data_IF_653221954542
#
_entry.id   IF_653221954542
#
_cell.length_a   1.000
_cell.length_b   1.000
_cell.length_c   1.000
_cell.angle_alpha   90.00
_cell.angle_beta   90.00
_cell.angle_gamma   90.00
#
_symmetry.space_group_name_H-M   'P 1'
#
loop_
_entity.id
_entity.type
_entity.pdbx_description
1 polymer ?
#
# COMPACT_ATOMS: atom_id res chain seq x y z
N UNK A 1 20.21 8.45 10.88
CA UNK A 1 18.71 8.21 11.55
C UNK A 1 18.10 7.48 10.38
N UNK A 2 18.23 7.14 9.31
CA UNK A 2 17.99 7.24 8.00
C UNK A 2 16.94 5.94 6.79
N UNK A 3 16.52 5.41 8.52
CA UNK A 3 15.81 4.25 7.81
C UNK A 3 14.36 4.07 8.36
N UNK A 4 13.85 5.33 8.51
CA UNK A 4 12.43 5.36 8.83
C UNK A 4 11.52 6.03 7.73
N UNK A 5 11.85 6.53 7.15
CA UNK A 5 10.90 7.32 6.00
C UNK A 5 10.92 6.37 4.68
N UNK A 6 11.77 5.35 4.48
CA UNK A 6 10.99 4.61 3.50
C UNK A 6 10.44 3.15 3.89
N UNK A 7 9.70 2.51 3.18
CA UNK A 7 8.25 1.58 3.08
C UNK A 7 8.77 0.69 1.76
N UNK A 8 8.93 -0.71 2.03
CA UNK A 8 8.52 -2.05 0.80
C UNK A 8 7.41 -1.48 0.13
N UNK A 9 7.63 -1.78 -1.23
CA UNK A 9 6.62 -2.19 -2.27
C UNK A 9 6.61 -3.68 -1.97
N UNK A 10 5.59 -4.06 -2.36
CA UNK A 10 4.82 -5.34 -2.76
C UNK A 10 4.22 -5.44 -3.83
N UNK A 11 4.24 -6.71 -4.68
CA UNK A 11 3.45 -6.81 -5.98
C UNK A 11 2.31 -7.43 -5.67
N UNK A 12 1.23 -7.47 -5.58
CA UNK A 12 -0.17 -8.13 -5.56
C UNK A 12 -0.81 -7.85 -6.34
N UNK A 13 -1.39 -8.76 -7.10
CA UNK A 13 -2.11 -8.85 -8.40
C UNK A 13 -1.93 -8.04 -9.50
N UNK A 14 -1.20 -7.67 -9.46
CA UNK A 14 -0.23 -6.31 -10.79
C UNK A 14 -0.61 -5.13 -10.12
N UNK A 15 -0.75 -4.88 -8.50
CA UNK A 15 -0.72 -3.59 -7.74
C UNK A 15 0.63 -3.35 -7.32
N UNK A 16 1.08 -2.14 -7.58
CA UNK A 16 2.58 -2.14 -6.16
C UNK A 16 1.92 -1.80 -4.98
N UNK A 17 2.00 -2.26 -4.18
CA UNK A 17 1.42 -1.70 -2.65
C UNK A 17 2.50 -1.36 -1.98
N UNK A 18 2.94 -0.32 -0.96
CA UNK A 18 3.14 0.05 0.02
C UNK A 18 3.12 -0.88 1.20
N UNK A 19 3.64 -1.66 1.89
CA UNK A 19 3.63 -2.38 2.95
C UNK A 19 4.54 -1.09 4.53
N UNK A 20 2.97 -1.04 5.10
CA UNK A 20 3.94 -0.39 6.43
C UNK A 20 3.54 -1.35 7.41
N UNK A 21 4.40 -1.31 8.46
CA UNK A 21 4.51 -2.27 9.42
C UNK A 21 3.48 -2.04 10.55
N UNK A 22 3.15 -0.29 10.71
CA UNK A 22 2.61 -0.02 11.59
C UNK A 22 1.91 1.39 11.26
N UNK A 23 0.94 1.92 12.30
CA UNK A 23 0.56 3.54 11.82
C UNK A 23 1.76 4.47 12.00
N UNK A 24 2.17 4.41 12.61
CA UNK A 24 3.51 5.33 13.08
C UNK A 24 4.27 5.16 11.62
N UNK A 25 4.99 4.05 11.24
CA UNK A 25 5.41 4.11 9.97
C UNK A 25 4.80 4.67 8.77
N UNK A 26 3.38 4.85 8.87
CA UNK A 26 2.57 5.15 7.69
C UNK A 26 2.67 6.57 7.59
N UNK A 27 2.83 7.02 9.36
CA UNK A 27 2.69 8.43 9.72
C UNK A 27 4.29 8.92 9.49
N UNK A 28 5.23 8.56 9.49
CA UNK A 28 6.21 8.75 9.44
C UNK A 28 6.84 9.25 8.05
N UNK A 29 6.31 8.10 7.34
CA UNK A 29 6.32 7.96 5.80
C UNK A 29 5.97 9.62 5.10
N UNK A 30 4.70 9.26 5.37
CA UNK A 30 3.70 10.53 5.08
C UNK A 30 3.81 11.85 5.27
N UNK A 31 4.74 12.04 6.63
CA UNK A 31 5.24 13.25 6.71
C UNK A 31 6.43 12.68 7.18
N UNK A 32 7.48 13.03 6.06
CA UNK A 32 8.91 13.26 6.05
C UNK A 32 9.76 14.44 6.11
N UNK A 33 10.80 14.88 6.66
CA UNK A 33 11.54 16.15 7.04
C UNK A 33 10.67 17.19 6.88
N UNK A 34 9.70 17.31 7.60
CA UNK A 34 8.45 18.06 7.87
C UNK A 34 7.39 18.80 6.82
N UNK A 35 7.50 17.97 6.15
CA UNK A 35 6.74 18.16 4.63
C UNK A 35 5.65 17.15 4.73
N UNK A 36 4.43 17.44 4.72
CA UNK A 36 3.33 16.48 4.01
C UNK A 36 3.69 16.05 2.47
N UNK A 37 3.66 14.60 2.31
CA UNK A 37 3.30 14.03 0.84
C UNK A 37 2.15 14.52 0.72
N UNK A 38 2.01 14.96 -0.64
CA UNK A 38 0.69 15.33 -1.91
C UNK A 38 0.25 14.49 -2.48
N UNK A 39 -1.16 13.95 -2.56
CA UNK A 39 -1.60 12.85 -3.64
C UNK A 39 -2.50 12.35 -3.09
N UNK A 40 -3.05 11.25 -3.43
CA UNK A 40 -4.03 10.26 -3.32
C UNK A 40 -3.32 9.00 -2.98
N UNK A 41 -3.91 8.86 -1.38
CA UNK A 41 -4.09 7.29 -0.91
C UNK A 41 -5.26 6.77 -0.57
N UNK A 42 -4.77 6.07 -1.35
CA UNK A 42 -5.71 4.39 -1.35
C UNK A 42 -5.21 3.37 -0.26
N UNK A 43 -6.41 3.21 0.34
CA UNK A 43 -6.37 1.79 0.95
C UNK A 43 -6.73 0.77 0.45
N UNK A 44 -5.83 -0.26 -0.36
CA UNK A 44 -6.58 -1.58 -0.68
C UNK A 44 -6.83 -2.90 -0.15
N UNK A 45 -8.10 -2.68 0.24
CA UNK A 45 -9.29 -4.08 0.41
C UNK A 45 -9.19 -5.12 -0.77
N UNK A 46 -9.49 -6.16 -0.49
CA UNK A 46 -10.31 -7.28 -1.16
C UNK A 46 -11.12 -7.21 -2.22
N UNK A 47 -11.97 -6.28 -2.23
CA UNK A 47 -12.81 -5.49 -2.78
C UNK A 47 -12.39 -4.70 -3.87
N UNK A 48 -11.60 -4.01 -3.40
CA UNK A 48 -10.65 -3.06 -4.65
C UNK A 48 -9.51 -4.06 -5.20
N UNK A 49 -9.36 -5.06 -4.82
CA UNK A 49 -8.18 -5.88 -5.95
C UNK A 49 -9.14 -6.25 -6.81
N UNK A 50 -10.62 -7.15 -6.29
CA UNK A 50 -11.30 -7.53 -7.36
C UNK A 50 -12.03 -6.75 -8.53
N UNK A 51 -12.29 -5.05 -7.61
CA UNK A 51 -12.83 -4.43 -8.75
C UNK A 51 -12.27 -4.33 -9.82
N UNK A 52 -10.69 -3.61 -9.42
CA UNK A 52 -9.43 -3.52 -10.21
C UNK A 52 -9.21 -4.44 -11.22
N UNK A 53 -9.20 -5.92 -11.66
CA UNK A 53 -9.53 -6.91 -12.39
C UNK A 53 -10.85 -6.93 -13.28
N UNK A 54 -11.70 -6.57 -12.95
CA UNK A 54 -13.07 -6.76 -13.52
C UNK A 54 -13.16 -5.00 -14.05
N UNK A 55 -12.81 -4.21 -13.77
CA UNK A 55 -12.85 -3.08 -13.90
C UNK A 55 -11.97 -2.03 -14.52
N UNK A 56 -11.53 -1.97 -16.01
CA UNK A 56 -10.66 -0.58 -16.61
C UNK A 56 -10.79 0.62 -15.99
N UNK A 57 -11.54 1.39 -15.62
CA UNK A 57 -11.74 2.41 -15.49
C UNK A 57 -11.34 2.58 -13.75
N UNK A 58 -11.81 1.42 -12.82
CA UNK A 58 -11.74 1.61 -11.42
C UNK A 58 -9.85 1.12 -11.13
N UNK A 59 -9.52 0.45 -12.45
CA UNK A 59 -7.92 0.38 -12.42
C UNK A 59 -7.15 1.66 -12.82
N UNK A 60 -7.74 1.90 -13.41
CA UNK A 60 -6.86 3.50 -14.17
C UNK A 60 -6.83 4.35 -13.01
N UNK A 61 -7.82 4.45 -12.23
CA UNK A 61 -8.06 5.29 -11.19
C UNK A 61 -7.09 5.02 -9.96
N UNK A 62 -6.96 3.35 -9.33
CA UNK A 62 -6.10 3.19 -8.65
C UNK A 62 -4.39 3.34 -8.82
N UNK A 63 -4.64 2.61 -10.11
CA UNK A 63 -3.08 2.96 -11.04
C UNK A 63 -2.70 4.38 -10.95
N UNK A 64 -3.67 5.49 -11.44
CA UNK A 64 -3.25 6.84 -10.96
C UNK A 64 -2.56 7.20 -9.33
N UNK A 65 -3.08 6.72 -8.43
CA UNK A 65 -3.08 6.78 -6.94
C UNK A 65 -1.25 7.07 -6.77
N UNK A 66 -0.86 8.26 -6.38
CA UNK A 66 0.52 8.07 -5.97
C UNK A 66 0.71 7.19 -4.34
N UNK A 67 -0.33 7.06 -3.51
CA UNK A 67 0.10 5.72 -2.30
C UNK A 67 -1.29 5.43 -2.49
N UNK A 68 -0.73 3.57 -2.74
CA UNK A 68 -1.48 2.29 -2.84
C UNK A 68 -0.78 1.46 -1.31
N UNK A 69 -1.71 1.09 -0.27
CA UNK A 69 -1.50 0.63 1.09
C UNK A 69 -2.41 -0.64 1.12
N UNK A 70 -1.30 -1.59 1.89
CA UNK A 70 -2.74 -2.71 2.28
C UNK A 70 -3.20 -2.13 3.06
N UNK A 71 -4.61 -2.70 2.80
CA UNK A 71 -5.92 -2.81 3.90
C UNK A 71 -6.54 -3.92 4.53
N UNK A 72 -6.86 -3.88 5.31
CA UNK A 72 -7.63 -5.32 5.48
C UNK A 72 -7.00 -7.04 5.92
N UNK A 73 -7.45 -7.59 6.94
CA UNK A 73 -6.99 -8.93 7.07
C UNK A 73 -6.80 -10.07 5.84
N UNK A 74 -7.40 -10.10 4.62
CA UNK A 74 -7.14 -10.69 3.07
C UNK A 74 -5.74 -10.07 2.08
N UNK A 75 -6.46 -8.69 2.69
CA UNK A 75 -4.94 -8.14 1.36
C UNK A 75 -3.70 -8.58 2.44
N UNK A 76 -3.40 -8.27 3.67
CA UNK A 76 -2.38 -8.38 4.47
C UNK A 76 -1.77 -9.86 4.44
N UNK A 77 -2.91 -10.65 4.36
CA UNK A 77 -2.60 -12.18 4.73
C UNK A 77 -1.90 -12.72 3.28
N UNK A 78 -2.65 -12.19 1.94
CA UNK A 78 -2.20 -12.56 0.93
C UNK A 78 -0.41 -12.07 0.43
N UNK A 79 -0.55 -10.64 1.29
CA UNK A 79 0.73 -10.21 1.46
C UNK A 79 1.93 -11.39 2.27
N UNK A 80 1.52 -11.67 3.10
CA UNK A 80 2.39 -12.39 3.87
C UNK A 80 2.76 -13.77 3.45
N UNK A 81 1.54 -14.32 2.99
CA UNK A 81 1.71 -15.47 2.35
C UNK A 81 2.71 -15.44 0.87
N UNK A 82 2.85 -14.73 0.53
CA UNK A 82 3.35 -14.34 -1.07
C UNK A 82 4.69 -13.56 -0.49
N UNK A 83 5.05 -13.36 0.10
CA UNK A 83 6.31 -12.51 0.81
C UNK A 83 6.33 -13.10 2.54
N UNK A 84 6.70 -13.94 2.74
CA UNK A 84 7.15 -13.99 4.30
C UNK A 84 7.41 -13.72 5.27
N UNK A 85 9.08 -13.18 4.55
CA UNK A 85 9.54 -11.86 5.47
C UNK A 85 8.68 -10.52 5.41
N UNK A 86 7.61 -10.56 4.93
CA UNK A 86 6.94 -8.66 4.85
C UNK A 86 6.34 -8.38 6.01
N UNK A 87 6.86 -7.41 6.55
CA UNK A 87 6.60 -6.79 7.89
C UNK A 87 5.30 -5.25 7.22
N UNK A 88 3.99 -6.02 7.60
CA UNK A 88 2.65 -5.24 6.99
C UNK A 88 1.53 -5.22 7.94
N UNK A 89 0.99 -4.74 8.85
CA UNK A 89 0.07 -4.71 9.42
C UNK A 89 -1.39 -4.35 8.72
#
# INVERSE_FOLDING_TARGET
MTGTISAPLYLLRGLQLIGWRDMQHALDYLYADGALREGTLVAINAEKMLAVEDNPEVRALIEAAEFKYADGISVVRSLRKKYPQAQVS
#
